data_IF_463994412701
#
_entry.id   IF_463994412701
#
_cell.length_a   1.000
_cell.length_b   1.000
_cell.length_c   1.000
_cell.angle_alpha   90.00
_cell.angle_beta   90.00
_cell.angle_gamma   90.00
#
_symmetry.space_group_name_H-M   'P 1'
#
loop_
_entity.id
_entity.type
_entity.pdbx_description
1 polymer ?
#
# COMPACT_ATOMS: atom_id res chain seq x y z
N UNK A 1 19.97 13.39 -1.69
CA UNK A 1 18.69 14.02 -1.49
C UNK A 1 17.35 13.45 -1.83
N UNK A 2 17.33 13.43 -3.16
CA UNK A 2 16.21 12.33 -3.88
C UNK A 2 15.24 11.19 -2.86
N UNK A 3 16.79 10.30 -2.61
CA UNK A 3 15.79 9.01 -2.28
C UNK A 3 14.87 9.21 -0.57
N UNK A 4 15.57 10.16 0.19
CA UNK A 4 14.52 10.42 1.45
C UNK A 4 13.24 10.92 1.23
N UNK A 5 13.52 11.92 0.18
CA UNK A 5 12.01 12.39 -0.46
C UNK A 5 11.34 11.20 -0.65
N UNK A 6 11.61 10.60 -1.58
CA UNK A 6 10.90 9.75 -2.31
C UNK A 6 9.90 8.23 -0.76
N UNK A 7 10.77 8.12 -0.09
CA UNK A 7 10.48 7.00 0.83
C UNK A 7 9.21 7.97 2.10
N UNK A 8 9.34 9.50 2.12
CA UNK A 8 8.62 10.20 2.91
C UNK A 8 7.37 10.19 1.73
N UNK A 9 7.59 10.74 0.60
CA UNK A 9 6.69 10.59 -0.06
C UNK A 9 5.32 9.22 -0.43
N UNK A 10 6.23 8.16 -0.32
CA UNK A 10 5.49 6.90 -0.08
C UNK A 10 5.08 7.00 0.99
N UNK A 11 5.16 7.76 2.36
CA UNK A 11 4.49 7.33 3.25
C UNK A 11 3.48 8.08 3.49
N UNK A 12 3.68 9.42 2.91
CA UNK A 12 2.68 10.40 2.88
C UNK A 12 1.35 9.81 1.82
N UNK A 13 1.65 9.28 1.05
CA UNK A 13 0.57 8.68 -0.12
C UNK A 13 -0.26 7.57 0.64
N UNK A 14 -0.02 6.71 1.24
CA UNK A 14 0.24 5.91 2.12
C UNK A 14 -0.57 6.37 3.41
N UNK A 15 -0.49 7.47 4.08
CA UNK A 15 -1.42 8.33 4.76
C UNK A 15 -2.68 8.56 4.48
N UNK A 16 -2.51 9.33 3.28
CA UNK A 16 -3.69 9.92 2.53
C UNK A 16 -4.74 8.88 1.93
N UNK A 17 -4.61 7.68 1.37
CA UNK A 17 -4.66 6.28 0.93
C UNK A 17 -5.70 6.22 2.37
N UNK A 18 -5.30 5.74 3.47
CA UNK A 18 -6.13 5.27 4.35
C UNK A 18 -7.15 6.22 4.77
N UNK A 19 -7.58 7.53 4.37
CA UNK A 19 -8.94 7.73 4.66
C UNK A 19 -10.10 7.57 3.35
N UNK A 20 -11.04 7.15 4.46
CA UNK A 20 -12.18 6.74 3.66
C UNK A 20 -12.98 7.42 3.16
N UNK A 21 -12.72 8.96 3.68
CA UNK A 21 -13.38 9.88 2.82
C UNK A 21 -12.87 10.40 1.51
N UNK A 22 -11.75 9.64 1.00
CA UNK A 22 -11.32 10.31 -0.57
C UNK A 22 -12.33 9.98 -1.87
N UNK A 23 -12.29 10.68 -2.48
CA UNK A 23 -13.32 10.59 -3.58
C UNK A 23 -12.44 9.49 -4.70
N UNK A 24 -13.16 8.89 -5.44
CA UNK A 24 -12.71 8.40 -6.46
C UNK A 24 -11.67 8.41 -7.00
N UNK A 25 -11.54 9.66 -7.94
CA UNK A 25 -10.37 10.48 -8.20
C UNK A 25 -9.55 11.13 -7.59
N UNK A 26 -9.72 11.52 -6.44
CA UNK A 26 -8.60 11.79 -5.78
C UNK A 26 -7.91 10.40 -5.33
N UNK A 27 -8.20 9.29 -5.16
CA UNK A 27 -7.91 7.86 -4.53
C UNK A 27 -6.82 8.00 -5.86
N UNK A 28 -7.54 7.46 -7.05
CA UNK A 28 -7.06 6.89 -8.08
C UNK A 28 -5.89 8.30 -8.57
N UNK A 29 -5.74 9.54 -8.28
CA UNK A 29 -4.76 10.35 -8.53
C UNK A 29 -3.57 9.79 -7.40
N UNK A 30 -3.79 9.83 -6.33
CA UNK A 30 -2.53 8.94 -5.34
C UNK A 30 -2.46 8.22 -5.46
N UNK A 31 -2.91 7.25 -6.01
CA UNK A 31 -2.42 5.89 -6.21
C UNK A 31 -1.27 6.20 -7.23
N UNK A 32 -1.67 7.11 -8.15
CA UNK A 32 -0.82 7.09 -9.74
C UNK A 32 0.41 7.61 -8.57
N UNK A 33 0.37 8.77 -7.86
CA UNK A 33 1.98 9.23 -7.29
C UNK A 33 2.71 8.76 -6.80
N UNK A 34 1.89 7.78 -6.00
CA UNK A 34 2.50 5.56 -5.40
C UNK A 34 3.44 5.79 -6.10
N UNK A 35 2.53 5.20 -7.10
CA UNK A 35 3.44 4.17 -8.61
C UNK A 35 4.64 4.96 -8.89
N UNK A 36 4.80 6.49 -8.98
CA UNK A 36 6.07 7.30 -9.41
C UNK A 36 6.81 7.08 -8.49
N UNK A 37 6.94 7.00 -6.92
CA UNK A 37 7.44 7.19 -6.02
C UNK A 37 8.24 5.94 -5.52
N UNK A 38 7.18 5.01 -5.93
CA UNK A 38 8.05 3.60 -5.52
C UNK A 38 8.41 3.18 -7.05
N UNK A 39 8.47 3.81 -8.30
CA UNK A 39 8.89 3.43 -9.40
C UNK A 39 10.99 4.37 -9.33
N UNK A 40 10.79 5.38 -8.64
CA UNK A 40 11.77 6.03 -8.01
C UNK A 40 12.59 5.06 -7.04
N UNK A 41 11.87 4.28 -6.32
CA UNK A 41 12.89 3.32 -5.40
C UNK A 41 12.70 2.27 -5.74
N UNK A 42 12.81 1.76 -7.09
CA UNK A 42 12.73 0.02 -7.33
C UNK A 42 13.97 0.33 -8.49
N UNK A 43 15.39 1.20 -8.27
CA UNK A 43 16.40 0.90 -8.78
C UNK A 43 17.50 0.56 -7.71
N UNK A 44 17.04 0.94 -6.69
CA UNK A 44 18.18 0.89 -5.78
C UNK A 44 17.60 -0.53 -4.48
N UNK A 45 18.60 -1.63 -4.48
CA UNK A 45 18.64 -2.56 -3.39
C UNK A 45 18.37 -2.21 -2.26
N UNK A 46 18.99 -1.27 -1.64
CA UNK A 46 18.59 -0.67 -0.47
C UNK A 46 17.47 -0.61 0.01
N UNK A 47 16.38 -0.71 -0.96
CA UNK A 47 15.71 0.04 -0.19
C UNK A 47 14.15 -1.46 -0.66
N UNK A 48 14.60 -2.75 -0.46
CA UNK A 48 13.80 -4.09 0.06
C UNK A 48 13.44 -3.60 1.21
N UNK A 49 14.45 -3.84 2.51
CA UNK A 49 13.58 -3.71 3.53
C UNK A 49 12.92 -3.16 3.82
N UNK A 50 12.64 -1.68 3.58
CA UNK A 50 11.54 -0.37 3.39
C UNK A 50 10.53 -0.88 2.69
N UNK A 51 10.78 -1.84 1.54
CA UNK A 51 9.12 -2.05 1.01
C UNK A 51 8.75 -3.04 1.96
N UNK A 52 9.52 -4.25 2.29
CA UNK A 52 9.26 -5.11 2.88
C UNK A 52 8.21 -4.99 3.77
N UNK A 53 8.97 -3.67 5.04
CA UNK A 53 8.38 -3.43 6.09
C UNK A 53 7.06 -2.24 5.70
N UNK A 54 6.54 -1.99 4.60
CA UNK A 54 5.19 -1.54 4.16
C UNK A 54 4.40 -2.39 3.82
N UNK A 55 4.86 -3.73 3.00
CA UNK A 55 4.14 -4.56 2.76
C UNK A 55 3.75 -5.91 4.19
N UNK A 56 4.28 -5.46 4.92
CA UNK A 56 3.99 -5.98 6.28
C UNK A 56 2.88 -5.64 7.38
N UNK A 57 3.10 -4.03 7.23
CA UNK A 57 2.31 -3.04 7.73
C UNK A 57 1.10 -3.29 7.28
N UNK A 58 0.90 -3.26 5.84
CA UNK A 58 -0.32 -2.88 5.01
C UNK A 58 -1.06 -4.53 5.17
N UNK A 59 -0.20 -5.49 5.75
CA UNK A 59 -0.87 -6.77 5.62
C UNK A 59 -1.78 -6.77 7.09
N UNK A 60 -1.14 -5.59 7.94
CA UNK A 60 -1.38 -6.19 9.73
C UNK A 60 -3.06 -5.24 9.23
N UNK A 61 -2.82 -4.26 8.57
CA UNK A 61 -3.96 -3.45 8.66
C UNK A 61 -5.26 -4.05 7.72
N UNK A 62 -4.96 -4.22 6.55
CA UNK A 62 -6.09 -5.41 6.00
C UNK A 62 -6.23 -6.18 6.89
N UNK A 63 -5.99 -7.63 7.96
CA UNK A 63 -6.09 -8.26 9.00
C UNK A 63 -6.91 -7.84 9.75
N UNK A 64 -6.84 -6.29 10.20
CA UNK A 64 -7.65 -5.36 11.18
C UNK A 64 -9.00 -5.45 10.37
N UNK A 65 -8.99 -4.86 9.18
CA UNK A 65 -9.98 -4.22 8.79
C UNK A 65 -10.77 -5.36 8.15
N UNK A 66 -10.38 -6.15 7.94
CA UNK A 66 -11.38 -7.56 8.06
C UNK A 66 -12.35 -8.17 9.12
N UNK A 67 -10.79 -8.23 10.25
CA UNK A 67 -11.57 -8.56 11.77
C UNK A 67 -12.78 -7.37 11.98
N UNK A 68 -12.95 -5.93 11.46
CA UNK A 68 -13.80 -5.25 11.80
C UNK A 68 -15.05 -5.72 11.20
N UNK A 69 -14.55 -5.49 9.78
CA UNK A 69 -15.88 -6.12 9.01
C UNK A 69 -16.81 -7.13 9.61
N UNK A 70 -15.88 -8.31 9.86
CA UNK A 70 -16.30 -9.45 10.91
C UNK A 70 -17.18 -9.73 11.82
N UNK A 71 -16.57 -8.56 12.90
CA UNK A 71 -17.41 -8.35 13.98
C UNK A 71 -18.99 -7.34 13.43
N UNK A 72 -19.22 -6.54 12.61
CA UNK A 72 -20.22 -5.98 12.34
C UNK A 72 -21.29 -6.64 11.68
N UNK A 73 -22.79 -6.72 12.19
CA UNK A 73 -24.07 -7.42 11.47
C UNK A 73 -24.08 -7.47 10.19
N UNK A 74 -24.23 -8.55 9.59
CA UNK A 74 -24.65 -8.66 8.20
C UNK A 74 -25.87 -7.89 7.79
N UNK A 75 -25.81 -7.14 6.59
CA UNK A 75 -26.89 -6.23 5.98
C UNK A 75 -27.26 -4.71 6.87
N UNK A 76 -25.84 -4.38 7.86
CA UNK A 76 -25.83 -2.92 8.42
C UNK A 76 -24.80 -2.26 7.62
N UNK A 77 -25.13 -0.79 7.47
CA UNK A 77 -24.64 0.24 6.78
C UNK A 77 -23.04 -0.01 7.42
N UNK A 78 -22.87 -0.20 8.59
CA UNK A 78 -21.70 -0.30 9.45
C UNK A 78 -20.75 -1.90 8.65
N UNK A 79 -21.37 -3.14 8.34
CA UNK A 79 -20.84 -3.75 7.36
C UNK A 79 -20.04 -3.21 6.15
N UNK A 80 -21.25 -2.74 5.58
CA UNK A 80 -21.16 -1.83 4.30
C UNK A 80 -19.89 -1.12 3.82
N UNK A 81 -19.30 -0.13 4.75
CA UNK A 81 -19.02 0.44 4.74
C UNK A 81 -17.34 -0.04 5.22
N UNK A 82 -17.49 -0.97 6.38
CA UNK A 82 -15.94 -1.69 6.78
C UNK A 82 -15.48 -2.42 6.01
N UNK A 83 -16.58 -3.08 4.85
CA UNK A 83 -16.37 -4.06 3.87
C UNK A 83 -15.50 -2.79 2.47
N UNK A 84 -16.52 -1.89 2.07
CA UNK A 84 -15.45 -0.51 1.29
C UNK A 84 -14.36 -0.03 1.82
N UNK A 85 -13.76 -0.49 3.29
CA UNK A 85 -12.97 0.36 3.78
C UNK A 85 -11.37 -0.95 3.73
N UNK A 86 -12.13 -2.34 4.05
CA UNK A 86 -11.28 -3.45 3.60
C UNK A 86 -10.74 -3.47 2.16
N UNK A 87 -12.13 -3.27 0.73
CA UNK A 87 -11.88 -3.59 -0.53
C UNK A 87 -10.65 -2.51 -0.69
N UNK A 88 -10.77 -1.00 -0.12
CA UNK A 88 -9.55 -0.34 -0.59
C UNK A 88 -8.63 -1.12 0.56
N UNK A 89 -8.11 -1.19 1.24
CA UNK A 89 -6.46 -1.58 1.89
C UNK A 89 -6.04 -3.04 1.12
N UNK A 90 -7.23 -3.76 0.62
CA UNK A 90 -6.78 -4.77 0.12
C UNK A 90 -5.79 -4.54 -1.52
N UNK A 91 -6.41 -3.23 -1.84
CA UNK A 91 -5.68 -2.79 -3.26
C UNK A 91 -4.31 -1.96 -2.82
N UNK A 92 -4.83 -1.40 -1.95
CA UNK A 92 -3.17 -0.74 -1.19
C UNK A 92 -2.11 -2.28 -1.33
N UNK A 93 -2.09 -2.98 -0.29
CA UNK A 93 -1.45 -3.84 -0.23
C UNK A 93 -1.55 -4.41 -1.29
N UNK A 94 -1.86 -4.89 -2.77
CA UNK A 94 -1.38 -5.79 -3.96
C UNK A 94 -0.51 -4.08 -4.69
N UNK A 95 -0.56 -3.36 -4.89
CA UNK A 95 0.37 -2.34 -5.26
C UNK A 95 1.96 -2.56 -4.13
N UNK A 96 1.58 -2.52 -3.04
CA UNK A 96 2.66 -2.40 -2.11
C UNK A 96 3.59 -3.91 -2.57
N UNK A 97 2.55 -5.16 -2.89
CA UNK A 97 3.06 -6.80 -2.76
C UNK A 97 3.75 -6.50 -4.33
N UNK A 98 3.06 -5.88 -5.51
CA UNK A 98 3.81 -5.78 -6.92
C UNK A 98 5.33 -4.85 -6.60
N UNK A 99 5.15 -3.77 -6.04
CA UNK A 99 6.30 -3.13 -5.55
C UNK A 99 7.69 -3.88 -4.89
N UNK A 100 7.04 -4.75 -4.12
CA UNK A 100 8.37 -5.60 -3.27
C UNK A 100 8.62 -6.69 -4.00
N UNK A 101 7.82 -7.14 -4.98
CA UNK A 101 8.30 -8.63 -5.68
C UNK A 101 9.01 -8.24 -7.35
N UNK A 102 8.65 -6.52 -7.42
CA UNK A 102 9.21 -5.80 -8.63
C UNK A 102 11.26 -5.65 -8.06
N UNK A 103 11.34 -5.14 -6.78
CA UNK A 103 12.28 -4.62 -5.90
C UNK A 103 13.33 -6.39 -5.88
N UNK A 104 12.52 -7.45 -5.14
CA UNK A 104 13.00 -8.83 -5.03
C UNK A 104 13.87 -9.13 -6.49
N UNK A 105 13.06 -8.99 -7.17
CA UNK A 105 13.16 -9.92 -9.21
C UNK A 105 14.62 -8.68 -9.53
N UNK A 106 14.53 -7.54 -9.45
CA UNK A 106 15.70 -7.00 -9.37
C UNK A 106 17.15 -7.35 -8.90
N UNK A 107 16.97 -7.58 -7.38
CA UNK A 107 17.58 -7.65 -6.60
C UNK A 107 18.28 -9.31 -6.36
N UNK A 108 17.52 -10.02 -6.93
CA UNK A 108 17.67 -11.28 -7.00
C UNK A 108 19.09 -11.35 -7.72
N UNK A 109 19.38 -13.02 -7.66
CA UNK A 109 20.77 -13.19 -7.04
C UNK A 109 21.43 -13.04 -8.79
N UNK A 110 22.65 -12.12 -8.83
CA UNK A 110 23.20 -11.54 -9.87
C UNK A 110 23.62 -12.95 -10.28
N UNK A 111 23.10 -13.61 -11.54
CA UNK A 111 23.55 -14.78 -11.98
C UNK A 111 25.09 -14.82 -12.43
N UNK A 112 26.00 -15.34 -11.72
CA UNK A 112 27.66 -15.50 -12.08
C UNK A 112 27.43 -15.72 -13.25
#
# INVERSE_FOLDING_TARGET
MHRYVARANVEHYLGILKDAGLTMQQRSTTISLLVVELDKLSNDAEHLEFAESKVAVSRQQVAQAASIRDSAPAGTTQRQDAERHLIHLENVQTLLDDFCHRLRNKVGPRSV
#
